data_IF_009324228142
#
_entry.id   IF_009324228142
#
_cell.length_a   1.000
_cell.length_b   1.000
_cell.length_c   1.000
_cell.angle_alpha   90.00
_cell.angle_beta   90.00
_cell.angle_gamma   90.00
#
_symmetry.space_group_name_H-M   'P 1'
#
loop_
_entity.id
_entity.type
_entity.pdbx_description
1 polymer ?
#
# COMPACT_ATOMS: atom_id res chain seq x y z
N UNK A 1 7.32 -26.50 -28.42
CA UNK A 1 8.11 -25.93 -27.14
C UNK A 1 7.31 -24.09 -27.11
N UNK A 2 6.17 -23.54 -25.80
CA UNK A 2 6.67 -22.35 -25.85
C UNK A 2 5.76 -22.03 -24.75
N UNK A 3 6.05 -22.79 -23.47
CA UNK A 3 5.55 -22.28 -21.96
C UNK A 3 5.58 -20.51 -22.39
N UNK A 4 4.43 -20.29 -22.14
CA UNK A 4 4.01 -18.92 -21.87
C UNK A 4 4.15 -18.87 -20.62
N UNK A 5 5.07 -18.25 -19.95
CA UNK A 5 5.33 -17.82 -18.65
C UNK A 5 4.30 -16.60 -18.49
N UNK A 6 3.30 -17.07 -18.04
CA UNK A 6 1.85 -16.04 -17.65
C UNK A 6 2.35 -16.49 -16.53
N UNK A 7 3.43 -15.63 -15.73
CA UNK A 7 3.69 -14.78 -14.33
C UNK A 7 2.79 -13.49 -13.95
N UNK A 8 1.59 -14.16 -14.06
CA UNK A 8 0.19 -13.55 -13.51
C UNK A 8 0.72 -13.15 -12.01
N UNK A 9 1.60 -11.52 -11.82
CA UNK A 9 1.65 -11.65 -10.37
C UNK A 9 0.38 -10.84 -10.27
N UNK A 10 0.16 -11.32 -8.86
CA UNK A 10 -1.09 -11.04 -8.74
C UNK A 10 -0.86 -9.78 -7.83
N UNK A 11 -1.27 -8.66 -8.14
CA UNK A 11 -1.28 -7.22 -7.78
C UNK A 11 -2.32 -7.28 -7.27
N UNK A 12 -2.10 -6.64 -6.04
CA UNK A 12 -3.28 -6.57 -4.75
C UNK A 12 -2.53 -4.82 -4.74
N UNK A 13 -3.99 -3.97 -4.98
CA UNK A 13 -3.94 -2.89 -4.84
C UNK A 13 -4.62 -2.90 -2.99
N UNK A 14 -4.02 -1.73 -2.52
CA UNK A 14 -3.83 -1.49 -1.11
C UNK A 14 -4.26 0.20 -0.99
N UNK A 15 -4.77 0.27 0.19
CA UNK A 15 -4.89 1.70 0.82
C UNK A 15 -4.78 2.29 2.32
N UNK A 16 -3.85 3.09 2.35
CA UNK A 16 -3.34 3.82 3.67
C UNK A 16 -4.25 4.87 4.01
N UNK A 17 -4.65 5.32 4.71
CA UNK A 17 -4.74 6.67 5.05
C UNK A 17 -3.92 7.04 6.27
N UNK A 18 -3.43 8.06 6.52
CA UNK A 18 -2.42 8.65 7.55
C UNK A 18 -2.94 10.02 7.41
N UNK A 19 -2.93 10.18 8.99
CA UNK A 19 -3.78 11.90 9.94
C UNK A 19 -3.46 12.02 10.73
N UNK A 20 -2.35 13.56 10.56
CA UNK A 20 -1.76 13.67 11.54
C UNK A 20 -2.07 15.28 11.24
N UNK A 21 -1.72 16.57 12.64
CA UNK A 21 -1.33 17.80 12.42
C UNK A 21 -0.01 18.25 11.78
N UNK A 22 0.85 17.25 12.61
CA UNK A 22 2.06 17.50 11.89
C UNK A 22 3.04 17.25 10.47
N UNK A 23 2.78 17.68 9.57
CA UNK A 23 3.49 17.23 8.40
C UNK A 23 4.50 16.67 8.44
N UNK A 24 5.56 16.16 9.12
CA UNK A 24 6.84 15.75 9.47
C UNK A 24 6.41 14.24 10.06
N UNK A 25 5.51 14.17 10.75
CA UNK A 25 4.96 12.98 11.50
C UNK A 25 4.26 11.97 10.24
N UNK A 26 3.78 12.86 9.22
CA UNK A 26 3.18 12.26 7.96
C UNK A 26 4.12 11.79 6.93
N UNK A 27 5.24 12.84 6.81
CA UNK A 27 6.37 12.07 6.21
C UNK A 27 7.09 11.35 6.19
N UNK A 28 7.21 10.84 7.39
CA UNK A 28 7.57 9.59 8.26
C UNK A 28 7.07 8.21 8.22
N UNK A 29 5.88 8.72 8.23
CA UNK A 29 4.73 7.50 8.23
C UNK A 29 5.06 7.08 6.42
N UNK A 30 4.88 8.05 5.49
CA UNK A 30 4.41 7.13 4.36
C UNK A 30 6.36 6.89 3.89
N UNK A 31 7.51 7.84 4.57
CA UNK A 31 8.43 6.65 4.40
C UNK A 31 8.65 5.61 4.66
N UNK A 32 8.14 5.71 5.90
CA UNK A 32 7.62 4.21 6.18
C UNK A 32 7.03 2.81 5.64
N UNK A 33 6.38 3.37 5.24
CA UNK A 33 5.48 2.62 4.04
C UNK A 33 5.82 1.94 3.01
N UNK A 34 6.72 2.86 2.45
CA UNK A 34 7.44 2.77 1.20
C UNK A 34 8.68 2.32 1.30
N UNK A 35 9.06 1.77 2.12
CA UNK A 35 10.30 0.96 2.58
C UNK A 35 9.79 0.04 3.24
N UNK A 36 8.80 -0.92 3.09
CA UNK A 36 8.77 -2.08 3.47
C UNK A 36 8.22 -2.76 2.29
N UNK A 37 9.43 -4.00 2.44
CA UNK A 37 9.15 -4.64 1.18
C UNK A 37 7.97 -5.36 0.29
N UNK A 38 7.19 -5.17 1.12
CA UNK A 38 5.66 -5.91 0.69
C UNK A 38 5.13 -4.78 -0.43
N UNK A 39 5.80 -3.20 -0.41
CA UNK A 39 5.31 -2.11 -1.12
C UNK A 39 6.02 -2.69 -2.64
N UNK A 40 5.35 -2.76 -3.26
CA UNK A 40 6.39 -2.98 -4.94
C UNK A 40 5.75 -1.62 -5.73
N UNK A 41 4.96 -1.05 -5.36
CA UNK A 41 4.60 -0.11 -6.35
C UNK A 41 3.73 0.91 -5.57
N UNK A 42 3.79 2.17 -5.64
CA UNK A 42 3.30 3.61 -5.65
C UNK A 42 2.19 3.78 -6.78
N UNK A 43 0.98 3.78 -6.48
CA UNK A 43 -0.03 3.63 -7.68
C UNK A 43 -0.24 5.37 -7.53
N UNK A 44 -0.78 5.87 -5.98
CA UNK A 44 -1.50 7.10 -6.25
C UNK A 44 -1.25 7.84 -5.12
N UNK A 45 -0.97 9.20 -4.35
CA UNK A 45 -1.47 9.33 -3.31
C UNK A 45 -2.17 10.80 -3.37
N UNK A 46 -3.47 10.98 -2.39
CA UNK A 46 -4.72 12.24 -2.22
C UNK A 46 -4.18 12.75 -1.79
N UNK A 47 -4.08 13.85 -1.21
CA UNK A 47 -3.91 14.33 -0.02
C UNK A 47 -5.59 15.53 0.11
N UNK A 48 -5.72 15.72 1.35
CA UNK A 48 -6.66 16.80 1.77
C UNK A 48 -6.15 17.60 3.42
N UNK A 49 -6.79 18.51 3.34
CA UNK A 49 -7.11 19.25 4.95
C UNK A 49 -8.30 19.42 5.42
N UNK A 50 -8.37 19.17 6.63
CA UNK A 50 -9.66 19.36 7.59
C UNK A 50 -9.43 20.11 8.58
N UNK A 51 -10.17 21.01 9.28
CA UNK A 51 -10.43 21.67 10.54
C UNK A 51 -10.78 20.66 11.03
N UNK A 52 -10.37 20.24 12.24
CA UNK A 52 -10.93 19.18 13.16
C UNK A 52 -10.31 19.94 14.51
N UNK A 53 -11.16 20.11 15.84
CA UNK A 53 -11.32 20.86 16.82
C UNK A 53 -10.44 21.75 16.86
N UNK A 54 -10.84 22.94 15.62
CA UNK A 54 -10.02 24.41 15.88
C UNK A 54 -8.48 24.29 15.47
N UNK A 55 -7.92 22.72 14.64
CA UNK A 55 -6.44 22.37 14.55
C UNK A 55 -6.72 21.99 13.40
N UNK A 56 -5.80 22.51 12.03
CA UNK A 56 -5.94 22.31 10.53
C UNK A 56 -5.42 20.62 10.95
N UNK A 57 -5.90 19.74 10.47
CA UNK A 57 -5.71 17.99 10.26
C UNK A 57 -5.27 18.18 8.78
N UNK A 58 -4.31 17.07 8.47
CA UNK A 58 -3.51 16.92 7.35
C UNK A 58 -4.08 15.49 7.30
N UNK A 59 -4.65 14.86 6.09
CA UNK A 59 -4.86 13.62 5.55
C UNK A 59 -4.46 13.12 4.63
N UNK A 60 -3.47 12.36 4.31
CA UNK A 60 -3.28 11.24 2.80
C UNK A 60 -3.81 10.23 3.33
N UNK A 61 -4.36 10.08 1.73
CA UNK A 61 -4.31 8.79 0.94
C UNK A 61 -3.63 8.00 0.49
N UNK A 62 -2.63 7.12 0.53
CA UNK A 62 -1.56 6.49 -0.23
C UNK A 62 -2.23 4.89 -1.28
N UNK A 63 -2.34 5.13 -2.07
CA UNK A 63 -2.90 3.88 -3.05
C UNK A 63 -1.17 2.99 -3.47
N UNK A 64 -0.85 1.87 -3.31
CA UNK A 64 0.17 0.87 -3.58
C UNK A 64 -0.23 -0.60 -4.12
N UNK A 65 0.82 -0.90 -4.72
CA UNK A 65 0.89 -1.92 -5.00
C UNK A 65 1.15 -3.14 -4.07
N UNK A 66 0.74 -4.14 -3.40
CA UNK A 66 1.85 -5.04 -2.73
C UNK A 66 2.35 -6.22 -3.13
N UNK A 67 3.57 -6.97 -3.14
CA UNK A 67 3.69 -7.79 -3.38
C UNK A 67 2.85 -8.53 -2.32
N UNK A 68 1.97 -9.71 -3.27
CA UNK A 68 1.83 -10.79 -3.23
C UNK A 68 2.70 -12.02 -3.08
N UNK A 69 3.43 -12.39 -1.90
CA UNK A 69 4.09 -13.53 -2.00
C UNK A 69 3.27 -14.82 -2.09
N UNK A 70 2.74 -15.06 -2.87
CA UNK A 70 1.99 -16.88 -3.22
C UNK A 70 2.66 -17.43 -2.12
N UNK A 71 2.12 -17.14 -0.75
CA UNK A 71 2.47 -18.27 0.34
C UNK A 71 2.18 -19.67 -0.28
N UNK A 72 3.06 -20.30 -0.30
CA UNK A 72 2.95 -21.68 -0.92
C UNK A 72 1.43 -22.81 -1.35
N UNK A 73 1.13 -22.42 -2.40
CA UNK A 73 -0.19 -22.71 -2.91
C UNK A 73 -0.31 -24.25 -1.86
N UNK A 74 -1.09 -24.29 -0.92
CA UNK A 74 -1.36 -25.56 0.18
C UNK A 74 -1.49 -26.62 -1.36
N UNK A 75 -0.78 -27.92 -1.41
CA UNK A 75 -0.67 -28.16 -2.82
C UNK A 75 -1.79 -29.55 -2.68
N UNK A 76 -3.19 -29.48 -1.77
CA UNK A 76 -3.77 -30.48 -1.34
C UNK A 76 -5.52 -30.37 -0.26
N UNK A 77 -6.29 -29.54 -1.07
CA UNK A 77 -7.17 -29.87 -0.68
C UNK A 77 -8.52 -30.26 -2.06
N UNK A 78 -7.70 -31.36 -2.73
CA UNK A 78 -8.77 -32.84 -2.72
C UNK A 78 -8.49 -33.84 -2.42
N UNK A 79 -9.22 -34.44 -1.72
CA UNK A 79 -9.59 -36.07 -1.22
C UNK A 79 -10.16 -36.12 -0.06
#
# INVERSE_FOLDING_TARGET
>A
MNKSDNNILNKMTKVKIIEDQNLSNIQNAINKLLQEEEVKQLVNIKFTTHLKNNVDTYTFLIIYEENVNQGKEDPQMYE
#
